data_IF_025536896669
#
_entry.id   IF_025536896669
#
_cell.length_a   1.000
_cell.length_b   1.000
_cell.length_c   1.000
_cell.angle_alpha   90.00
_cell.angle_beta   90.00
_cell.angle_gamma   90.00
#
_symmetry.space_group_name_H-M   'P 1'
#
loop_
_entity.id
_entity.type
_entity.pdbx_description
1 polymer ?
#
# COMPACT_ATOMS: atom_id res chain seq x y z
N UNK A 1 6.99 29.82 15.56
CA UNK A 1 7.86 28.75 14.46
C UNK A 1 8.15 27.68 15.26
N UNK A 2 7.82 26.47 15.79
CA UNK A 2 7.15 25.38 16.01
C UNK A 2 6.24 24.88 16.23
N UNK A 3 6.13 24.28 14.74
CA UNK A 3 5.20 23.06 15.09
C UNK A 3 5.32 21.82 14.78
N UNK A 4 4.91 20.99 15.58
CA UNK A 4 5.44 19.74 15.94
C UNK A 4 4.83 18.60 15.08
N UNK A 5 5.72 17.22 14.67
CA UNK A 5 5.18 16.29 13.84
C UNK A 5 4.60 15.30 14.82
N UNK A 6 3.69 14.40 15.10
CA UNK A 6 3.41 13.21 16.03
C UNK A 6 2.85 12.39 15.44
N UNK A 7 3.45 11.03 15.49
CA UNK A 7 2.69 9.49 14.81
C UNK A 7 2.51 9.22 16.38
N UNK A 8 1.40 8.44 16.39
CA UNK A 8 0.38 7.85 17.05
C UNK A 8 -0.14 6.48 16.68
N UNK A 9 0.11 5.00 17.53
CA UNK A 9 -0.64 4.07 16.89
C UNK A 9 -2.00 3.53 17.62
N UNK A 10 -3.31 3.51 16.84
CA UNK A 10 -4.21 2.94 17.63
C UNK A 10 -5.59 2.74 16.33
N UNK A 11 -6.34 1.63 17.22
CA UNK A 11 -7.49 0.88 16.59
C UNK A 11 -8.59 1.28 16.32
N UNK A 12 -9.20 0.80 15.10
CA UNK A 12 -10.44 1.54 13.95
C UNK A 12 -11.37 2.36 14.44
N UNK A 13 -11.76 2.84 15.23
CA UNK A 13 -13.42 2.84 15.74
C UNK A 13 -12.87 4.12 16.64
N UNK A 14 -12.21 4.12 18.10
CA UNK A 14 -11.89 5.68 19.04
C UNK A 14 -11.40 6.80 18.05
N UNK A 15 -10.70 6.67 17.67
CA UNK A 15 -9.87 8.14 17.53
C UNK A 15 -10.14 9.26 17.14
N UNK A 16 -11.45 8.79 15.91
CA UNK A 16 -12.00 10.12 15.69
C UNK A 16 -13.43 10.74 16.60
N UNK A 17 -13.94 9.97 17.37
CA UNK A 17 -15.10 9.91 18.51
C UNK A 17 -14.21 11.08 20.03
N UNK A 18 -12.90 10.51 19.78
CA UNK A 18 -11.92 10.73 21.52
C UNK A 18 -11.38 12.30 21.47
N UNK A 19 -10.92 12.40 19.89
CA UNK A 19 -10.24 13.15 19.70
C UNK A 19 -10.31 14.65 19.24
N UNK A 20 -10.94 14.19 18.34
CA UNK A 20 -12.18 15.63 17.69
C UNK A 20 -13.14 16.67 18.20
N UNK A 21 -13.80 15.84 19.68
CA UNK A 21 -14.81 16.87 20.29
C UNK A 21 -13.86 17.92 20.34
N UNK A 22 -15.06 18.62 20.64
CA UNK A 22 -15.14 20.57 21.44
C UNK A 22 -14.54 19.97 22.94
N UNK A 23 -14.97 18.83 23.79
CA UNK A 23 -14.77 18.50 24.72
C UNK A 23 -13.35 18.17 25.37
N UNK A 24 -12.33 17.76 23.76
CA UNK A 24 -11.16 17.61 23.93
C UNK A 24 -10.14 18.95 24.94
N UNK A 25 -9.15 18.38 25.60
CA UNK A 25 -8.72 20.22 26.11
C UNK A 25 -7.15 20.58 25.22
N UNK A 26 -6.51 19.53 24.20
CA UNK A 26 -5.79 20.01 24.16
C UNK A 26 -6.30 20.12 22.24
N UNK A 27 -7.62 20.23 22.08
CA UNK A 27 -7.61 20.85 20.79
C UNK A 27 -7.55 21.48 19.67
N UNK A 28 -7.03 22.85 20.71
CA UNK A 28 -6.41 24.40 20.00
C UNK A 28 -5.20 23.71 19.57
N UNK A 29 -4.31 22.78 20.18
CA UNK A 29 -2.94 22.13 19.73
C UNK A 29 -2.91 21.57 18.25
N UNK A 30 -4.42 20.56 18.05
CA UNK A 30 -4.00 19.74 16.71
C UNK A 30 -4.40 20.79 15.56
N UNK A 31 -3.52 20.70 14.92
CA UNK A 31 -3.56 21.57 13.28
C UNK A 31 -3.91 20.73 12.36
N UNK A 32 -3.93 19.60 12.31
CA UNK A 32 -3.47 18.59 11.24
C UNK A 32 -4.03 17.72 11.93
N UNK A 33 -5.17 16.53 11.95
CA UNK A 33 -5.18 15.30 12.01
C UNK A 33 -5.48 14.08 10.65
N UNK A 34 -4.70 13.18 10.51
CA UNK A 34 -4.84 12.14 9.80
C UNK A 34 -4.95 10.47 10.02
N UNK A 35 -5.80 10.02 9.49
CA UNK A 35 -5.39 8.70 9.90
C UNK A 35 -5.17 7.52 8.97
N UNK A 36 -4.91 6.47 9.01
CA UNK A 36 -4.67 5.55 7.95
C UNK A 36 -4.33 3.88 8.77
N UNK A 37 -5.48 3.32 9.06
CA UNK A 37 -5.30 1.97 9.64
C UNK A 37 -5.78 2.17 10.89
N UNK A 38 -4.32 1.80 11.65
CA UNK A 38 -4.08 2.03 12.92
C UNK A 38 -3.23 2.95 13.18
N UNK A 39 -2.42 3.90 11.98
CA UNK A 39 -1.39 4.89 12.25
C UNK A 39 -2.00 5.93 12.21
N UNK A 40 -1.81 6.88 12.95
CA UNK A 40 -2.21 8.10 13.26
C UNK A 40 -1.14 9.43 13.15
N UNK A 41 -1.20 10.60 11.95
CA UNK A 41 -0.10 11.94 12.01
C UNK A 41 -0.87 12.93 12.32
N UNK A 42 -0.69 13.89 13.43
CA UNK A 42 -0.81 14.94 14.08
C UNK A 42 0.19 16.02 13.66
N UNK A 43 -0.22 16.83 12.96
CA UNK A 43 1.02 17.96 13.08
C UNK A 43 -0.04 19.04 14.32
N UNK A 44 0.93 19.52 15.37
CA UNK A 44 0.84 19.62 16.67
C UNK A 44 1.49 20.94 16.92
N UNK A 45 0.60 22.25 17.36
CA UNK A 45 1.10 23.33 17.66
C UNK A 45 1.62 23.57 18.97
N UNK A 46 2.55 23.85 19.71
CA UNK A 46 2.55 24.48 21.11
C UNK A 46 4.02 23.17 21.75
N UNK A 47 4.38 23.06 22.68
CA UNK A 47 5.24 22.58 23.02
C UNK A 47 5.55 20.84 23.07
N UNK A 48 6.73 20.34 22.90
CA UNK A 48 6.53 19.14 22.88
C UNK A 48 6.35 18.48 24.27
N UNK A 49 6.54 19.08 25.10
CA UNK A 49 5.91 18.49 26.55
C UNK A 49 4.30 17.96 26.70
N UNK A 50 3.07 18.83 26.46
CA UNK A 50 1.82 18.81 25.39
C UNK A 50 1.37 17.47 25.02
N UNK A 51 2.32 17.22 24.14
CA UNK A 51 2.21 16.18 23.54
C UNK A 51 2.35 15.00 24.07
N UNK A 52 3.50 14.64 24.95
CA UNK A 52 3.39 13.87 26.15
C UNK A 52 2.58 13.32 26.82
N UNK A 53 2.11 14.68 27.25
CA UNK A 53 0.53 14.61 28.31
C UNK A 53 -0.87 14.35 27.72
N UNK A 54 -0.39 14.72 26.30
CA UNK A 54 -1.85 14.44 24.96
C UNK A 54 -1.48 13.03 25.42
N UNK A 55 -0.87 12.38 25.01
CA UNK A 55 -0.52 10.95 24.76
C UNK A 55 -0.82 10.06 25.99
N UNK A 56 -0.48 10.33 27.25
CA UNK A 56 -1.21 10.06 28.16
C UNK A 56 -2.36 10.17 28.49
N UNK A 57 -3.02 11.40 28.50
CA UNK A 57 -4.74 11.46 28.60
C UNK A 57 -5.42 10.52 27.22
N UNK A 58 -4.58 10.52 26.29
CA UNK A 58 -5.63 9.80 24.97
C UNK A 58 -5.14 7.80 25.43
N UNK A 59 -4.26 7.84 26.33
CA UNK A 59 -3.87 6.47 27.05
C UNK A 59 -4.92 6.33 28.09
N UNK A 60 -5.39 7.25 28.53
CA UNK A 60 -6.39 6.83 30.01
C UNK A 60 -8.22 6.54 29.82
N UNK A 61 -7.96 6.81 28.31
CA UNK A 61 -9.63 6.89 27.47
C UNK A 61 -10.37 5.26 27.32
N UNK A 62 -9.46 4.60 27.20
CA UNK A 62 -9.15 3.05 26.57
C UNK A 62 -8.68 2.14 27.53
N UNK A 63 -8.57 1.44 28.40
CA UNK A 63 -7.87 0.56 29.06
C UNK A 63 -7.50 -0.46 28.13
N UNK A 64 -8.21 -1.42 27.05
CA UNK A 64 -7.61 -2.07 26.08
C UNK A 64 -6.57 -1.57 25.11
N UNK A 65 -6.46 0.17 24.60
CA UNK A 65 -6.19 0.69 24.23
C UNK A 65 -5.20 1.46 23.95
N UNK A 66 -3.65 0.86 23.75
CA UNK A 66 -2.21 1.97 23.85
C UNK A 66 -1.90 2.68 22.79
N UNK A 67 -1.53 3.91 22.90
CA UNK A 67 -1.16 4.58 21.78
C UNK A 67 0.80 5.03 22.49
N UNK A 68 0.99 4.76 20.93
CA UNK A 68 2.95 5.13 21.52
C UNK A 68 2.86 6.47 20.00
N UNK A 69 3.44 7.04 21.13
CA UNK A 69 4.04 8.38 20.39
C UNK A 69 5.41 9.12 19.53
N UNK A 70 5.70 8.78 18.27
CA UNK A 70 6.77 9.49 18.23
C UNK A 70 6.82 10.70 17.38
N UNK A 71 7.66 12.11 17.85
CA UNK A 71 7.63 13.17 17.60
C UNK A 71 9.07 13.65 17.17
N UNK A 72 8.69 14.94 16.48
CA UNK A 72 10.31 15.08 15.84
C UNK A 72 9.92 16.88 15.28
N UNK A 73 10.29 17.66 15.55
CA UNK A 73 10.30 18.81 14.61
C UNK A 73 10.75 18.36 12.69
N UNK A 74 11.56 17.96 12.96
CA UNK A 74 12.12 18.75 11.59
C UNK A 74 11.58 17.38 10.55
N UNK A 75 11.75 16.31 11.10
CA UNK A 75 11.16 14.94 9.88
C UNK A 75 10.43 13.62 10.61
N UNK A 76 9.15 13.55 10.31
CA UNK A 76 8.34 12.41 10.72
C UNK A 76 8.13 11.46 9.72
N UNK A 77 8.36 9.92 10.16
CA UNK A 77 8.16 8.53 8.67
C UNK A 77 6.37 8.39 9.16
N UNK A 78 5.29 8.17 8.20
CA UNK A 78 4.27 8.13 7.92
C UNK A 78 3.85 7.44 6.79
N UNK A 79 3.65 6.45 7.33
CA UNK A 79 3.37 4.87 6.25
C UNK A 79 4.75 5.24 5.73
N UNK A 80 4.54 4.95 4.06
CA UNK A 80 5.44 5.28 3.23
C UNK A 80 6.26 6.38 2.76
N UNK A 81 5.88 7.39 4.17
CA UNK A 81 6.54 8.72 3.46
C UNK A 81 6.94 9.08 4.63
N UNK A 82 8.58 10.03 3.93
CA UNK A 82 8.79 10.54 5.04
C UNK A 82 8.45 12.21 4.97
N UNK A 83 8.25 13.03 5.78
CA UNK A 83 7.59 14.36 5.77
C UNK A 83 8.60 14.94 6.52
N UNK A 84 9.20 16.27 6.12
CA UNK A 84 9.96 17.14 6.22
C UNK A 84 9.46 18.56 6.67
N UNK A 85 10.43 19.41 7.57
CA UNK A 85 9.73 20.71 8.61
C UNK A 85 9.04 21.79 7.18
N UNK A 86 7.54 22.03 7.28
CA UNK A 86 6.93 22.97 6.28
C UNK A 86 7.24 22.77 5.13
N UNK A 87 7.54 21.85 4.10
CA UNK A 87 7.70 21.65 3.01
C UNK A 87 7.10 20.12 2.97
N UNK A 88 5.93 19.91 2.35
CA UNK A 88 5.88 18.35 2.34
C UNK A 88 6.64 17.82 1.26
N UNK A 89 8.08 17.34 1.86
CA UNK A 89 9.01 16.62 1.17
C UNK A 89 8.74 15.57 1.12
N UNK A 90 8.25 14.57 0.15
CA UNK A 90 7.86 13.45 0.41
C UNK A 90 9.12 12.47 -0.47
N UNK A 91 9.27 10.97 0.64
CA UNK A 91 9.98 10.40 -0.09
C UNK A 91 9.98 8.81 0.21
N UNK A 92 10.48 8.06 -0.16
CA UNK A 92 9.93 6.78 0.14
C UNK A 92 10.60 6.09 1.62
N UNK A 93 9.98 5.72 2.73
CA UNK A 93 10.52 5.43 3.89
C UNK A 93 10.97 3.66 3.91
N UNK A 94 12.18 3.16 4.15
CA UNK A 94 12.36 2.03 4.36
C UNK A 94 12.65 1.70 5.89
N UNK A 95 12.20 0.83 6.21
CA UNK A 95 12.51 -0.06 7.73
C UNK A 95 13.87 -0.57 7.86
N UNK A 96 14.83 -0.31 8.58
CA UNK A 96 16.03 -0.47 8.42
C UNK A 96 16.08 -1.70 8.50
N UNK A 97 15.00 -3.28 8.87
CA UNK A 97 14.47 -4.59 8.64
C UNK A 97 14.25 -4.82 7.66
N UNK A 98 14.24 -4.21 6.79
CA UNK A 98 13.37 -4.45 5.69
C UNK A 98 14.22 -5.12 4.41
N UNK A 99 13.83 -6.59 5.00
CA UNK A 99 14.39 -7.97 3.59
C UNK A 99 13.84 -7.84 2.33
N UNK A 100 14.23 -6.71 1.62
CA UNK A 100 14.13 -6.89 0.24
C UNK A 100 13.02 -7.84 -0.46
N UNK A 101 11.64 -7.59 -0.10
CA UNK A 101 10.95 -8.25 0.30
C UNK A 101 9.83 -8.50 -1.12
N UNK A 102 10.61 -7.64 -2.34
CA UNK A 102 10.25 -8.14 -3.63
C UNK A 102 10.09 -9.39 -4.49
N UNK A 103 9.46 -9.91 -5.39
CA UNK A 103 8.92 -10.83 -5.67
C UNK A 103 10.15 -11.84 -6.50
N UNK A 104 10.47 -12.73 -6.88
CA UNK A 104 11.80 -13.38 -7.23
C UNK A 104 11.32 -13.19 -9.15
N UNK A 105 12.10 -12.89 -10.36
CA UNK A 105 11.10 -12.98 -11.41
C UNK A 105 11.30 -14.52 -12.06
N UNK A 106 11.52 -15.28 -11.04
CA UNK A 106 11.44 -17.11 -11.37
C UNK A 106 9.83 -17.55 -10.50
N UNK A 107 9.43 -16.58 -9.75
CA UNK A 107 8.45 -16.94 -9.13
C UNK A 107 7.16 -17.31 -10.46
N UNK A 108 6.15 -18.20 -9.55
CA UNK A 108 5.25 -18.52 -10.19
C UNK A 108 3.83 -18.07 -10.62
N UNK A 109 3.80 -17.31 -10.61
CA UNK A 109 2.96 -15.66 -11.15
C UNK A 109 2.84 -15.15 -12.91
N UNK A 110 1.73 -14.57 -13.37
CA UNK A 110 1.60 -14.36 -14.48
C UNK A 110 2.52 -13.24 -15.15
N UNK A 111 3.34 -13.94 -16.19
CA UNK A 111 4.20 -13.13 -17.13
C UNK A 111 4.36 -11.72 -16.88
N UNK A 112 2.98 -11.23 -17.25
CA UNK A 112 2.25 -9.95 -17.46
C UNK A 112 2.62 -9.15 -15.80
N UNK A 113 2.84 -9.98 -14.67
CA UNK A 113 2.35 -9.15 -13.42
C UNK A 113 3.94 -9.33 -13.21
N UNK A 114 4.84 -9.75 -13.19
CA UNK A 114 6.04 -10.11 -12.96
C UNK A 114 6.54 -8.65 -13.91
N UNK A 115 6.59 -8.77 -15.11
CA UNK A 115 7.23 -7.86 -16.21
C UNK A 115 7.04 -6.37 -15.81
N UNK A 116 5.81 -6.08 -15.37
CA UNK A 116 5.11 -4.40 -14.64
C UNK A 116 5.57 -4.33 -13.39
N UNK A 117 5.69 -5.21 -12.38
CA UNK A 117 6.31 -5.21 -11.16
C UNK A 117 7.15 -4.08 -10.62
N UNK A 118 7.99 -4.22 -11.47
CA UNK A 118 9.14 -3.08 -11.56
C UNK A 118 8.71 -1.41 -11.73
N UNK A 119 8.20 -1.28 -12.93
CA UNK A 119 7.65 -0.67 -13.70
C UNK A 119 6.36 0.63 -12.70
N UNK A 120 5.60 -0.86 -11.81
CA UNK A 120 4.63 -0.44 -10.85
C UNK A 120 5.50 0.39 -9.19
N UNK A 121 6.52 -0.02 -9.08
CA UNK A 121 7.74 0.06 -7.91
C UNK A 121 7.89 1.63 -8.18
N UNK A 122 8.93 1.75 -9.30
CA UNK A 122 9.10 3.02 -9.94
C UNK A 122 8.26 3.82 -9.79
N UNK A 123 6.90 3.58 -10.75
CA UNK A 123 5.75 4.54 -10.66
C UNK A 123 5.59 5.21 -8.83
N UNK A 124 5.47 3.52 -8.07
CA UNK A 124 5.09 4.39 -6.58
C UNK A 124 6.68 5.72 -5.93
N UNK A 125 7.90 5.14 -6.66
CA UNK A 125 8.55 5.72 -6.20
C UNK A 125 8.50 7.28 -6.95
N UNK A 126 8.41 7.61 -7.80
CA UNK A 126 7.91 8.79 -8.66
C UNK A 126 6.58 9.78 -8.02
N UNK A 127 5.74 9.11 -7.63
CA UNK A 127 4.33 9.72 -6.90
C UNK A 127 5.17 9.99 -5.46
N UNK A 128 5.76 8.94 -5.13
CA UNK A 128 5.82 9.69 -3.32
C UNK A 128 7.37 10.30 -3.42
N UNK A 129 8.03 10.48 -4.38
CA UNK A 129 9.52 11.44 -4.26
C UNK A 129 8.92 12.72 -4.87
N UNK A 130 9.40 13.67 -3.61
CA UNK A 130 9.09 15.45 -4.29
C UNK A 130 10.05 15.67 -4.89
N UNK A 131 11.20 15.14 -4.51
CA UNK A 131 12.73 15.81 -5.47
C UNK A 131 13.27 14.97 -5.90
N UNK A 132 13.49 15.38 -7.54
CA UNK A 132 14.50 14.27 -8.70
C UNK A 132 15.22 14.10 -7.99
N UNK A 133 16.56 14.48 -7.37
CA UNK A 133 17.42 13.93 -6.20
C UNK A 133 17.17 13.11 -5.92
N UNK A 134 16.38 12.66 -4.53
CA UNK A 134 15.63 11.74 -3.78
C UNK A 134 15.52 10.46 -4.73
N UNK A 135 14.49 10.65 -5.89
CA UNK A 135 13.92 9.73 -6.64
C UNK A 135 14.93 9.55 -7.77
N UNK A 136 16.24 9.82 -7.79
CA UNK A 136 17.10 9.05 -8.93
C UNK A 136 18.39 7.94 -7.66
N UNK A 137 18.63 8.66 -6.35
CA UNK A 137 18.86 7.55 -5.47
C UNK A 137 18.17 6.72 -4.93
N UNK A 138 17.02 6.69 -4.42
CA UNK A 138 16.06 5.53 -4.23
C UNK A 138 15.66 4.57 -5.58
N UNK A 139 15.84 5.03 -6.91
CA UNK A 139 15.66 4.29 -7.76
C UNK A 139 16.58 3.64 -8.31
N UNK A 140 18.23 4.08 -7.94
CA UNK A 140 19.17 3.45 -8.31
C UNK A 140 19.39 2.19 -7.25
N UNK A 141 18.99 2.17 -6.08
CA UNK A 141 18.98 1.26 -4.81
C UNK A 141 17.82 -0.17 -4.72
N UNK A 142 16.58 0.63 -5.57
CA UNK A 142 15.42 -0.28 -6.62
C UNK A 142 15.89 -1.16 -7.84
N UNK A 143 16.94 -0.73 -8.40
CA UNK A 143 17.77 -1.30 -9.54
C UNK A 143 18.36 -2.46 -9.24
N UNK A 144 19.23 -2.38 -8.03
CA UNK A 144 19.94 -3.25 -7.30
C UNK A 144 19.02 -4.39 -6.72
N UNK A 145 17.92 -3.82 -5.89
CA UNK A 145 17.47 -5.07 -5.34
C UNK A 145 16.27 -5.25 -6.00
N UNK A 146 15.99 -5.14 -7.49
CA UNK A 146 15.76 -5.96 -7.96
C UNK A 146 16.18 -7.00 -9.34
N UNK A 147 17.82 -6.04 -9.51
CA UNK A 147 18.67 -7.03 -9.98
C UNK A 147 19.08 -8.53 -9.40
N UNK A 148 19.30 -8.30 -7.83
CA UNK A 148 19.58 -9.60 -6.76
C UNK A 148 18.38 -10.60 -6.86
N UNK A 149 17.07 -9.97 -7.28
CA UNK A 149 15.97 -10.87 -7.57
C UNK A 149 15.70 -11.50 -8.55
N UNK A 150 16.82 -11.47 -9.70
CA UNK A 150 16.60 -12.30 -10.95
C UNK A 150 16.19 -11.46 -11.91
N UNK A 151 15.63 -10.31 -11.98
CA UNK A 151 14.92 -9.68 -12.79
C UNK A 151 15.86 -9.22 -14.18
N UNK A 152 15.37 -9.43 -15.73
CA UNK A 152 16.02 -9.33 -16.61
C UNK A 152 16.45 -7.70 -16.19
N UNK A 153 17.96 -7.50 -16.82
CA UNK A 153 18.45 -6.55 -17.04
C UNK A 153 17.73 -5.40 -17.88
N UNK A 154 17.40 -6.09 -19.13
CA UNK A 154 16.05 -4.74 -19.71
C UNK A 154 15.04 -4.73 -19.13
N UNK A 155 14.31 -4.91 -18.78
CA UNK A 155 12.99 -4.75 -17.58
C UNK A 155 13.12 -3.92 -16.58
N UNK A 156 14.12 -4.06 -15.60
CA UNK A 156 15.12 -3.14 -14.77
C UNK A 156 15.08 -2.05 -15.81
N UNK A 157 15.85 -1.81 -16.26
CA UNK A 157 16.71 -0.41 -17.27
C UNK A 157 15.56 0.41 -17.64
N UNK A 158 14.24 -0.49 -18.74
CA UNK A 158 13.18 -0.10 -19.27
C UNK A 158 12.24 0.84 -18.10
N UNK A 159 12.09 0.53 -16.75
CA UNK A 159 10.91 0.88 -15.82
C UNK A 159 11.13 2.14 -15.36
N UNK A 160 12.28 2.69 -14.80
CA UNK A 160 12.45 3.71 -14.54
C UNK A 160 12.18 4.87 -15.37
N UNK A 161 12.75 4.42 -16.66
CA UNK A 161 12.67 5.47 -18.05
C UNK A 161 10.86 5.74 -18.18
N UNK A 162 10.37 4.74 -18.24
CA UNK A 162 9.19 4.77 -18.02
C UNK A 162 8.07 5.81 -17.21
N UNK A 163 8.78 5.04 -15.97
CA UNK A 163 8.16 5.94 -14.50
C UNK A 163 8.53 7.33 -14.62
N UNK A 164 9.55 7.73 -15.39
CA UNK A 164 10.12 9.69 -15.51
C UNK A 164 8.94 10.25 -16.30
N UNK A 165 8.58 9.52 -17.29
CA UNK A 165 7.70 9.92 -18.45
C UNK A 165 6.38 10.41 -17.86
N UNK A 166 6.21 9.64 -16.82
CA UNK A 166 4.72 10.11 -15.95
C UNK A 166 4.94 11.10 -15.17
N UNK A 167 4.34 12.32 -15.48
CA UNK A 167 3.41 13.55 -14.87
C UNK A 167 3.41 13.09 -13.23
N UNK A 168 4.15 13.78 -12.04
CA UNK A 168 3.59 13.42 -11.02
C UNK A 168 2.02 14.11 -10.50
N UNK A 169 1.73 15.36 -11.17
CA UNK A 169 0.66 15.89 -10.69
C UNK A 169 -0.38 14.87 -10.78
N UNK A 170 -0.13 14.22 -11.79
CA UNK A 170 -1.20 13.24 -12.42
C UNK A 170 -1.25 11.61 -11.73
N UNK A 171 -0.48 11.63 -11.39
CA UNK A 171 0.06 10.59 -10.52
C UNK A 171 -1.03 11.00 -8.82
N UNK A 172 -0.88 12.13 -8.44
CA UNK A 172 -1.44 12.19 -7.42
C UNK A 172 -2.99 12.16 -6.95
N UNK A 173 -3.47 12.53 -8.96
CA UNK A 173 -5.12 12.53 -8.65
C UNK A 173 -5.25 11.50 -8.00
N UNK A 174 -6.37 11.17 -8.18
CA UNK A 174 -7.64 10.05 -7.47
C UNK A 174 -7.96 9.44 -8.99
N UNK A 175 -7.43 8.38 -9.33
CA UNK A 175 -8.43 8.08 -10.65
C UNK A 175 -9.85 7.86 -10.66
N UNK A 176 -10.48 8.13 -11.72
CA UNK A 176 -11.96 8.44 -11.43
C UNK A 176 -12.10 6.95 -12.24
N UNK A 177 -12.77 6.05 -11.22
CA UNK A 177 -13.05 4.74 -11.64
C UNK A 177 -14.19 4.68 -12.46
N UNK A 178 -14.26 4.45 -13.86
CA UNK A 178 -15.33 4.46 -14.16
C UNK A 178 -16.07 3.00 -13.91
N UNK A 179 -17.34 2.86 -13.41
CA UNK A 179 -18.00 2.09 -12.87
C UNK A 179 -18.64 1.07 -14.25
N UNK A 180 -17.54 0.80 -15.59
CA UNK A 180 -17.88 -0.41 -16.07
C UNK A 180 -17.80 -1.06 -15.32
N UNK A 181 -19.01 -2.04 -15.03
CA UNK A 181 -18.79 -3.58 -14.64
C UNK A 181 -18.50 -4.39 -15.78
N UNK A 182 -17.13 -4.42 -16.34
CA UNK A 182 -16.77 -5.72 -16.73
C UNK A 182 -16.58 -6.81 -16.05
N UNK A 183 -17.60 -8.18 -16.28
CA UNK A 183 -17.28 -9.35 -15.71
C UNK A 183 -15.86 -9.85 -15.83
N UNK A 184 -15.64 -10.02 -14.41
CA UNK A 184 -14.34 -10.55 -14.13
C UNK A 184 -14.21 -11.92 -13.79
N UNK A 185 -13.78 -13.12 -14.76
CA UNK A 185 -13.50 -14.12 -14.23
C UNK A 185 -12.27 -14.58 -13.43
N UNK A 186 -12.45 -14.88 -12.49
CA UNK A 186 -11.50 -15.51 -11.77
C UNK A 186 -11.37 -16.69 -11.23
N UNK A 187 -10.02 -17.15 -11.42
CA UNK A 187 -9.34 -18.63 -12.08
C UNK A 187 -7.99 -18.47 -11.02
N UNK A 188 -7.71 -19.92 -10.75
CA UNK A 188 -6.29 -19.94 -9.82
C UNK A 188 -5.15 -19.56 -11.13
N UNK A 189 -3.99 -19.45 -11.31
CA UNK A 189 -2.72 -19.14 -12.21
C UNK A 189 -2.20 -20.57 -12.11
N UNK A 190 -2.10 -21.59 -13.17
CA UNK A 190 -1.54 -22.43 -13.35
C UNK A 190 -0.92 -22.47 -15.03
N UNK A 191 0.37 -23.27 -15.58
CA UNK A 191 0.96 -23.04 -16.43
C UNK A 191 0.09 -23.23 -17.55
N UNK A 192 -1.69 -23.70 -17.89
CA UNK A 192 -2.59 -23.84 -18.20
C UNK A 192 -3.91 -21.79 -18.63
N UNK A 193 -3.38 -21.65 -17.64
CA UNK A 193 -3.85 -20.89 -17.30
C UNK A 193 -4.29 -19.80 -18.86
N UNK A 194 -3.07 -19.52 -19.36
CA UNK A 194 -3.10 -18.66 -20.80
C UNK A 194 -3.91 -19.39 -21.70
N UNK A 195 -3.53 -20.69 -21.73
CA UNK A 195 -4.52 -21.89 -22.90
C UNK A 195 -5.89 -21.33 -22.62
N UNK A 196 -6.25 -21.95 -21.12
CA UNK A 196 -7.53 -21.88 -20.67
C UNK A 196 -8.72 -19.91 -21.55
N UNK A 197 -7.37 -18.83 -20.34
CA UNK A 197 -7.74 -18.06 -21.06
C UNK A 197 -8.43 -17.49 -23.03
N UNK A 198 -6.77 -18.16 -23.69
CA UNK A 198 -7.28 -18.34 -24.80
C UNK A 198 -8.41 -18.89 -25.74
N UNK A 199 -8.35 -19.97 -25.52
CA UNK A 199 -9.67 -20.81 -25.75
C UNK A 199 -10.91 -20.02 -24.99
N UNK A 200 -11.58 -19.90 -24.11
CA UNK A 200 -12.82 -19.04 -23.87
C UNK A 200 -12.98 -17.66 -24.37
N UNK A 201 -11.78 -16.36 -24.26
CA UNK A 201 -11.89 -15.54 -25.38
C UNK A 201 -12.11 -15.74 -26.81
N UNK A 202 -11.34 -16.90 -26.96
CA UNK A 202 -11.70 -17.30 -28.97
C UNK A 202 -13.11 -17.70 -29.14
N UNK A 203 -14.14 -18.29 -28.25
CA UNK A 203 -15.35 -19.03 -28.23
C UNK A 203 -15.98 -17.96 -27.54
N UNK A 204 -15.71 -16.95 -27.63
CA UNK A 204 -16.50 -16.08 -26.16
C UNK A 204 -18.15 -15.51 -27.31
N UNK A 205 -17.93 -15.55 -28.59
CA UNK A 205 -19.13 -15.21 -29.58
C UNK A 205 -20.04 -16.27 -29.52
N UNK A 206 -19.54 -17.36 -29.46
CA UNK A 206 -20.37 -18.46 -29.58
C UNK A 206 -21.62 -18.26 -28.03
N UNK A 207 -20.90 -18.33 -26.94
CA UNK A 207 -20.89 -17.79 -25.72
C UNK A 207 -22.46 -17.05 -25.21
N UNK A 208 -21.81 -16.07 -26.05
CA UNK A 208 -22.99 -14.59 -26.73
C UNK A 208 -24.34 -15.16 -27.46
N UNK A 209 -23.97 -15.68 -28.62
CA UNK A 209 -24.94 -16.18 -29.18
C UNK A 209 -25.77 -16.91 -28.46
N UNK A 210 -26.17 -17.28 -27.77
CA UNK A 210 -27.43 -18.15 -26.84
C UNK A 210 -28.50 -16.81 -26.35
N UNK A 211 -28.77 -15.87 -26.48
CA UNK A 211 -29.53 -14.55 -26.77
C UNK A 211 -28.91 -13.86 -25.10
N UNK A 212 -28.06 -14.30 -24.56
CA UNK A 212 -27.50 -13.55 -23.20
C UNK A 212 -26.36 -12.12 -23.84
N UNK A 213 -26.93 -11.33 -23.65
CA UNK A 213 -25.45 -9.75 -23.82
C UNK A 213 -24.73 -9.83 -23.18
N UNK A 214 -23.86 -10.89 -22.82
CA UNK A 214 -22.83 -10.93 -21.81
C UNK A 214 -21.59 -10.46 -22.21
N UNK A 215 -20.59 -9.45 -21.63
CA UNK A 215 -19.09 -8.59 -21.73
C UNK A 215 -18.75 -9.44 -21.63
N UNK A 216 -17.57 -8.92 -22.53
CA UNK A 216 -16.28 -9.43 -22.73
C UNK A 216 -15.29 -10.16 -21.10
N UNK A 217 -15.33 -10.97 -20.83
CA UNK A 217 -14.30 -11.10 -19.56
C UNK A 217 -13.10 -10.75 -19.00
N UNK A 218 -12.85 -9.82 -18.32
CA UNK A 218 -11.63 -9.68 -17.80
C UNK A 218 -10.75 -11.00 -17.38
N UNK A 219 -10.01 -11.39 -17.29
CA UNK A 219 -9.35 -12.74 -16.53
C UNK A 219 -7.86 -12.20 -15.17
N UNK A 220 -8.64 -12.54 -14.45
CA UNK A 220 -7.77 -12.02 -13.17
C UNK A 220 -7.41 -13.56 -12.59
N UNK A 221 -6.34 -13.37 -12.04
CA UNK A 221 -5.47 -14.89 -11.15
C UNK A 221 -5.63 -14.84 -10.04
N UNK A 222 -5.92 -15.64 -9.43
CA UNK A 222 -5.45 -16.14 -7.73
C UNK A 222 -4.06 -17.09 -8.13
N UNK A 223 -3.43 -16.75 -6.76
CA UNK A 223 -2.64 -17.84 -6.42
C UNK A 223 -2.66 -18.93 -6.39
N UNK A 224 -2.03 -19.99 -6.57
CA UNK A 224 -2.46 -20.82 -5.76
C UNK A 224 -2.23 -21.47 -4.51
N UNK A 225 -3.01 -22.51 -4.24
CA UNK A 225 -2.29 -23.19 -2.29
C UNK A 225 -1.32 -23.22 -2.30
N UNK A 226 -0.47 -22.89 -1.37
CA UNK A 226 0.69 -23.58 -1.30
C UNK A 226 0.86 -24.79 0.14
N UNK A 227 1.38 -25.42 0.22
CA UNK A 227 1.64 -26.12 1.94
C UNK A 227 0.95 -25.50 3.14
N UNK A 228 1.94 -24.14 3.12
CA UNK A 228 1.72 -23.39 4.31
C UNK A 228 0.07 -23.01 4.49
N UNK A 229 -0.66 -23.16 3.26
CA UNK A 229 -1.92 -22.47 3.42
C UNK A 229 -2.50 -23.97 3.65
N UNK A 230 -2.07 -24.88 3.40
CA UNK A 230 -2.58 -25.89 3.51
C UNK A 230 -2.59 -26.72 4.78
N UNK A 231 -1.55 -26.38 5.62
CA UNK A 231 -0.90 -26.83 6.81
C UNK A 231 -1.56 -25.66 8.24
N UNK A 232 -1.09 -24.14 7.62
CA UNK A 232 -1.50 -22.91 8.88
C UNK A 232 -3.13 -22.87 8.55
N UNK A 233 -3.93 -23.13 9.49
CA UNK A 233 -5.49 -22.53 9.29
C UNK A 233 -5.08 -21.58 10.50
N UNK A 234 -6.12 -20.33 9.70
CA UNK A 234 -6.26 -19.25 10.69
C UNK A 234 -7.46 -19.45 11.37
N UNK A 235 -8.24 -20.17 11.24
CA UNK A 235 -9.28 -20.21 11.73
C UNK A 235 -9.27 -22.33 12.25
N UNK A 236 -9.67 -22.77 13.71
CA UNK A 236 -9.65 -23.80 14.13
C UNK A 236 -10.84 -24.78 13.00
N UNK A 237 -10.44 -25.93 12.48
CA UNK A 237 -11.46 -26.95 11.97
C UNK A 237 -12.31 -26.70 12.73
N UNK A 238 -13.40 -27.29 12.63
CA UNK A 238 -14.74 -28.11 12.99
C UNK A 238 -14.09 -29.30 12.84
N UNK A 239 -13.42 -29.99 14.14
CA UNK A 239 -14.10 -31.62 13.86
C UNK A 239 -15.21 -31.91 14.08
N UNK A 240 -16.14 -31.50 12.75
CA UNK A 240 -17.54 -32.77 13.22
C UNK A 240 -16.69 -34.43 13.73
N UNK A 241 -17.01 -34.67 14.66
CA UNK A 241 -16.66 -36.29 15.23
C UNK A 241 -18.14 -37.05 14.63
N UNK A 242 -17.69 -37.42 13.36
CA UNK A 242 -18.41 -38.65 12.94
C UNK A 242 -18.41 -39.32 14.02
N UNK A 243 -19.36 -40.16 14.44
CA UNK A 243 -20.07 -40.94 15.61
C UNK A 243 -20.04 -42.53 14.39
#
# INVERSE_FOLDING_TARGET
>A
ENDHQVKAGGNQVAGIKFILPSTNPFFANIKLWRRYIDDILIVWHGPLETVSTFTEWVNTLNPFLRFTSTMSTNEISFLDLLIMNGKLITSTYQKPTDRNSLLTYDSHHPKSLRDNLPFGQFLRLRRNCSSTHTYNTQANDLQTKLLARNYPREIVNRAPKRARNNNREALLEPNTRDINKSMTCVTTFTPLSNKIKRTILKRWSILGSSGCNIPRPLFAFKRSQNIKDVIIHTRPRNITQTQ
#
